data_IF_257146277992
#
_entry.id   IF_257146277992
#
_cell.length_a   1.000
_cell.length_b   1.000
_cell.length_c   1.000
_cell.angle_alpha   90.00
_cell.angle_beta   90.00
_cell.angle_gamma   90.00
#
_symmetry.space_group_name_H-M   'P 1'
#
loop_
_entity.id
_entity.type
_entity.pdbx_description
1 polymer ?
#
# COMPACT_ATOMS: atom_id res chain seq x y z
N UNK A 1 17.90 97.60 -53.97
CA UNK A 1 16.70 97.80 -54.57
C UNK A 1 16.49 95.94 -54.13
N UNK A 2 15.11 95.87 -53.49
CA UNK A 2 14.45 95.06 -53.28
C UNK A 2 14.66 93.33 -52.54
N UNK A 3 14.70 93.20 -51.40
CA UNK A 3 13.20 93.27 -50.76
C UNK A 3 12.80 91.22 -50.95
N UNK A 4 12.62 90.56 -50.00
CA UNK A 4 11.69 89.60 -49.59
C UNK A 4 11.97 88.62 -49.13
N UNK A 5 11.49 88.44 -48.07
CA UNK A 5 11.50 87.07 -46.97
C UNK A 5 11.39 85.86 -47.41
N UNK A 6 11.88 84.63 -46.96
CA UNK A 6 11.03 83.31 -46.83
C UNK A 6 11.70 82.36 -45.53
N UNK A 7 11.08 82.46 -45.07
CA UNK A 7 11.13 81.17 -43.62
C UNK A 7 10.88 80.09 -44.07
N UNK A 8 11.66 78.85 -43.36
CA UNK A 8 12.07 77.60 -43.81
C UNK A 8 11.88 76.83 -42.47
N UNK A 9 11.08 76.32 -41.57
CA UNK A 9 10.96 75.10 -40.56
C UNK A 9 12.38 74.50 -40.11
N UNK A 10 12.25 74.23 -39.19
CA UNK A 10 13.26 73.98 -38.50
C UNK A 10 12.71 72.05 -38.32
N UNK A 11 13.68 71.00 -38.74
CA UNK A 11 13.51 70.06 -38.41
C UNK A 11 13.80 69.12 -37.18
N UNK A 12 13.13 68.18 -37.21
CA UNK A 12 13.05 67.00 -36.15
C UNK A 12 13.86 66.47 -35.17
N UNK A 13 14.29 66.33 -34.49
CA UNK A 13 15.44 65.39 -34.24
C UNK A 13 15.13 63.87 -33.90
N UNK A 14 15.57 63.20 -34.19
CA UNK A 14 15.23 61.72 -34.03
C UNK A 14 15.84 61.02 -33.05
N UNK A 15 15.12 60.79 -32.37
CA UNK A 15 14.84 60.09 -30.70
C UNK A 15 15.82 58.57 -31.22
N UNK A 16 16.46 57.95 -30.51
CA UNK A 16 16.97 56.82 -30.46
C UNK A 16 16.33 56.31 -29.23
N UNK A 17 15.62 55.13 -29.51
CA UNK A 17 15.14 53.98 -28.22
C UNK A 17 16.45 53.61 -27.30
N UNK A 18 16.11 54.09 -25.94
CA UNK A 18 17.10 53.30 -24.78
C UNK A 18 16.83 51.34 -24.71
N UNK A 19 17.21 50.67 -24.92
CA UNK A 19 17.24 49.25 -24.23
C UNK A 19 17.32 49.12 -23.19
N UNK A 20 16.43 49.14 -22.64
CA UNK A 20 16.55 49.07 -21.19
C UNK A 20 16.06 47.20 -20.94
N UNK A 21 17.20 47.11 -20.61
CA UNK A 21 16.98 45.24 -20.48
C UNK A 21 16.86 45.09 -19.15
N UNK A 22 15.59 43.89 -19.08
CA UNK A 22 14.76 43.58 -18.15
C UNK A 22 15.31 42.11 -17.54
N UNK A 23 15.42 42.36 -16.57
CA UNK A 23 16.04 41.26 -15.77
C UNK A 23 15.31 40.30 -15.46
N UNK A 24 14.68 38.99 -16.08
CA UNK A 24 13.46 38.23 -16.05
C UNK A 24 14.67 37.04 -15.17
N UNK A 25 13.80 37.98 -13.57
CA UNK A 25 14.06 36.77 -12.65
C UNK A 25 13.09 35.57 -12.81
N UNK A 26 13.95 34.48 -12.80
CA UNK A 26 13.51 33.10 -12.97
C UNK A 26 12.64 33.07 -11.79
N UNK A 27 11.51 32.29 -11.29
CA UNK A 27 11.26 31.92 -10.14
C UNK A 27 11.40 30.63 -10.00
N UNK A 28 12.58 30.30 -9.47
CA UNK A 28 12.93 29.02 -8.74
C UNK A 28 12.07 28.36 -7.79
N UNK A 29 11.37 27.60 -8.62
CA UNK A 29 10.10 27.05 -8.20
C UNK A 29 10.37 25.19 -7.86
N UNK A 30 10.67 25.39 -6.26
CA UNK A 30 11.17 24.86 -5.07
C UNK A 30 9.81 23.84 -5.03
N UNK A 31 10.00 22.45 -6.64
CA UNK A 31 8.73 21.81 -5.90
C UNK A 31 9.10 21.27 -4.77
N UNK A 32 8.31 21.45 -3.48
CA UNK A 32 8.06 20.65 -2.12
C UNK A 32 7.38 19.39 -3.18
N UNK A 33 8.28 18.26 -2.76
CA UNK A 33 8.24 16.85 -2.98
C UNK A 33 7.08 16.71 -1.62
N UNK A 34 5.76 16.81 -2.51
CA UNK A 34 5.00 15.86 -1.60
C UNK A 34 5.21 14.55 -0.87
N UNK A 35 5.63 14.88 0.11
CA UNK A 35 5.55 13.65 1.22
C UNK A 35 4.69 13.22 1.64
N UNK A 36 4.38 12.12 1.25
CA UNK A 36 3.17 11.04 1.53
C UNK A 36 3.32 11.09 2.59
N UNK A 37 1.94 11.29 3.45
CA UNK A 37 2.06 11.01 4.91
C UNK A 37 2.53 10.00 5.47
N UNK A 38 3.83 10.06 6.28
CA UNK A 38 4.42 8.94 6.69
C UNK A 38 3.26 7.87 7.93
N UNK A 39 3.57 6.89 7.99
CA UNK A 39 2.60 6.20 8.39
C UNK A 39 2.65 6.92 10.56
N UNK A 40 2.18 6.53 11.16
CA UNK A 40 1.95 6.55 12.19
C UNK A 40 3.16 5.74 13.32
N UNK A 41 4.00 5.95 13.61
CA UNK A 41 5.02 5.34 13.94
C UNK A 41 5.96 4.43 13.39
N UNK A 42 5.92 4.49 11.85
CA UNK A 42 6.73 4.35 10.50
C UNK A 42 7.92 4.38 11.42
N UNK A 43 8.58 5.65 11.72
CA UNK A 43 10.00 6.17 11.73
C UNK A 43 10.78 4.92 12.91
N UNK A 44 9.57 4.80 13.50
CA UNK A 44 9.85 3.98 15.11
C UNK A 44 10.11 2.58 14.72
N UNK A 45 9.36 1.51 13.90
CA UNK A 45 9.63 0.22 13.03
C UNK A 45 10.62 0.41 12.49
N UNK A 46 10.86 1.45 11.73
CA UNK A 46 12.01 1.37 11.03
C UNK A 46 13.26 1.43 11.77
N UNK A 47 13.57 2.36 12.37
CA UNK A 47 14.27 2.14 13.23
C UNK A 47 14.72 0.66 13.95
N UNK A 48 13.48 0.15 14.61
CA UNK A 48 13.55 -1.67 15.18
C UNK A 48 14.03 -2.11 14.53
N UNK A 49 13.05 -2.62 13.41
CA UNK A 49 13.48 -3.53 11.93
C UNK A 49 14.92 -3.09 11.35
N UNK A 50 15.37 -2.28 10.91
CA UNK A 50 17.01 -1.75 10.59
C UNK A 50 17.62 -2.53 11.88
N UNK A 51 17.76 -2.37 12.83
CA UNK A 51 18.44 -3.08 13.61
C UNK A 51 18.62 -4.59 13.78
N UNK A 52 17.17 -4.81 14.28
CA UNK A 52 17.38 -5.94 14.51
C UNK A 52 17.59 -6.93 13.08
N UNK A 53 17.37 -6.52 11.28
CA UNK A 53 17.35 -7.03 10.87
C UNK A 53 18.86 -6.47 9.56
N UNK A 54 19.34 -5.25 9.77
CA UNK A 54 20.28 -4.86 9.23
C UNK A 54 19.92 -4.47 7.84
N UNK A 55 18.58 -4.25 7.38
CA UNK A 55 17.84 -3.75 6.26
C UNK A 55 18.27 -2.58 6.44
N UNK A 56 18.59 -1.85 4.91
CA UNK A 56 18.60 -0.30 4.36
C UNK A 56 17.52 0.46 5.29
N UNK A 57 17.04 1.41 6.02
CA UNK A 57 16.29 2.36 6.45
C UNK A 57 15.39 2.75 5.15
N UNK A 58 15.95 3.43 4.33
CA UNK A 58 15.77 3.80 3.18
C UNK A 58 15.07 3.32 2.13
N UNK A 59 15.24 1.89 2.12
CA UNK A 59 14.70 0.83 1.46
C UNK A 59 12.98 0.40 2.44
N UNK A 60 13.23 0.38 3.44
CA UNK A 60 12.06 0.04 4.42
C UNK A 60 11.09 0.98 4.54
N UNK A 61 11.46 2.12 4.59
CA UNK A 61 10.78 3.35 4.48
C UNK A 61 9.96 3.11 2.98
N UNK A 62 10.84 3.47 1.90
CA UNK A 62 9.99 3.48 0.40
C UNK A 62 8.81 2.49 0.23
N UNK A 63 9.26 1.07 1.31
CA UNK A 63 8.13 -0.16 1.17
C UNK A 63 7.26 0.11 2.00
N UNK A 64 7.42 1.20 2.94
CA UNK A 64 6.01 1.68 4.48
C UNK A 64 5.36 2.42 3.24
N UNK A 65 5.65 3.76 2.94
CA UNK A 65 5.37 4.76 2.06
C UNK A 65 4.54 4.02 1.31
N UNK A 66 4.71 3.15 0.22
CA UNK A 66 3.96 2.37 -0.69
C UNK A 66 2.87 1.58 0.30
N UNK A 67 2.53 1.73 0.79
CA UNK A 67 1.74 0.97 1.58
C UNK A 67 0.71 1.71 2.04
N UNK A 68 -0.78 1.43 1.74
CA UNK A 68 -2.21 2.19 1.86
C UNK A 68 -2.94 1.88 3.29
N UNK A 69 -3.24 2.63 3.91
CA UNK A 69 -3.91 2.47 4.66
C UNK A 69 -5.81 2.24 4.40
N UNK A 70 -6.06 1.24 4.74
CA UNK A 70 -7.65 0.72 4.58
C UNK A 70 -8.80 0.46 5.35
N UNK A 71 -9.41 1.45 5.04
CA UNK A 71 -10.33 1.67 5.95
C UNK A 71 -11.50 0.50 6.04
N UNK A 72 -11.89 -0.31 5.30
CA UNK A 72 -12.38 -1.24 5.12
C UNK A 72 -12.42 -2.53 6.02
N UNK A 73 -10.76 -2.52 6.29
CA UNK A 73 -9.79 -3.77 7.24
C UNK A 73 -9.92 -2.95 8.66
N UNK A 74 -9.88 -1.89 8.91
CA UNK A 74 -10.49 -1.00 10.22
C UNK A 74 -11.88 -1.08 10.69
N UNK A 75 -12.79 -1.27 9.67
CA UNK A 75 -14.08 -1.68 9.94
C UNK A 75 -14.46 -3.00 9.78
N UNK A 76 -14.26 -3.70 9.29
CA UNK A 76 -14.06 -5.21 9.06
C UNK A 76 -13.68 -5.84 11.05
N UNK A 77 -12.61 -5.55 11.30
CA UNK A 77 -11.92 -5.92 12.43
C UNK A 77 -12.90 -5.41 13.74
N UNK A 78 -13.03 -4.34 13.47
CA UNK A 78 -14.46 -3.47 14.90
C UNK A 78 -15.83 -4.18 14.92
N UNK A 79 -15.93 -5.05 13.90
CA UNK A 79 -17.68 -5.32 14.11
C UNK A 79 -17.62 -6.35 15.24
N UNK A 80 -18.70 -6.67 16.37
CA UNK A 80 -18.44 -7.54 16.63
C UNK A 80 -18.42 -8.95 16.42
N UNK A 81 -18.28 -9.73 17.34
CA UNK A 81 -17.73 -11.56 16.77
C UNK A 81 -19.09 -11.69 17.36
N UNK A 82 -20.54 -12.47 16.49
CA UNK A 82 -21.44 -13.08 16.71
C UNK A 82 -21.20 -15.01 16.13
N UNK A 83 -21.11 -14.94 17.44
CA UNK A 83 -21.29 -16.72 17.05
C UNK A 83 -22.83 -17.27 16.84
N UNK A 84 -22.13 -18.00 15.58
CA UNK A 84 -23.53 -19.30 14.90
C UNK A 84 -23.77 -20.08 15.72
N UNK A 85 -25.00 -20.66 15.83
CA UNK A 85 -24.76 -21.82 16.83
C UNK A 85 -24.19 -23.35 15.51
N UNK A 86 -23.53 -24.48 16.50
CA UNK A 86 -23.14 -25.57 15.28
C UNK A 86 -23.80 -25.82 14.42
N UNK A 87 -25.76 -25.81 14.77
CA UNK A 87 -26.47 -26.75 13.33
C UNK A 87 -26.60 -25.22 12.22
N UNK A 88 -26.14 -24.21 12.34
CA UNK A 88 -25.98 -23.23 11.34
C UNK A 88 -25.03 -23.03 10.80
N UNK A 89 -23.90 -23.14 11.61
CA UNK A 89 -22.58 -22.79 11.37
C UNK A 89 -21.87 -24.67 10.16
N UNK A 90 -21.93 -25.57 10.43
CA UNK A 90 -21.54 -26.89 10.03
C UNK A 90 -22.26 -26.61 8.59
N UNK A 91 -22.92 -26.35 7.74
CA UNK A 91 -23.46 -26.16 6.56
C UNK A 91 -22.77 -25.51 5.59
N UNK A 92 -21.91 -24.57 6.08
CA UNK A 92 -21.40 -23.48 5.27
C UNK A 92 -19.92 -24.13 4.87
N UNK A 93 -19.41 -25.02 5.55
CA UNK A 93 -18.40 -26.10 5.00
C UNK A 93 -18.53 -27.59 4.60
N UNK A 94 -19.86 -28.18 5.56
CA UNK A 94 -19.76 -29.70 4.92
C UNK A 94 -21.24 -29.27 3.65
N UNK A 95 -20.65 -28.94 2.52
CA UNK A 95 -21.67 -29.13 1.48
C UNK A 95 -20.75 -30.49 0.52
N UNK A 96 -21.55 -31.11 -0.11
CA UNK A 96 -21.06 -31.82 -1.20
C UNK A 96 -19.68 -31.19 -2.43
N UNK A 97 -20.20 -30.02 -2.62
CA UNK A 97 -18.80 -28.97 -3.80
C UNK A 97 -17.60 -29.14 -2.42
N UNK A 98 -17.92 -28.91 -1.39
CA UNK A 98 -16.75 -28.89 -1.02
C UNK A 98 -15.62 -29.98 -0.51
N UNK A 99 -16.57 -31.04 -0.58
CA UNK A 99 -16.31 -32.30 -0.18
C UNK A 99 -15.43 -32.85 -1.06
N UNK A 100 -16.63 -32.60 -2.03
CA UNK A 100 -15.58 -33.52 -3.82
C UNK A 100 -14.38 -32.87 -3.89
N UNK A 101 -14.43 -31.18 -3.80
CA UNK A 101 -13.12 -30.65 -3.84
C UNK A 101 -11.81 -31.06 -3.26
N UNK A 102 -12.56 -31.43 -2.11
CA UNK A 102 -11.38 -31.73 -0.85
C UNK A 102 -10.68 -33.13 -1.39
N UNK A 103 -11.44 -34.10 -1.46
CA UNK A 103 -11.00 -35.38 -2.34
C UNK A 103 -10.39 -35.08 -3.71
N UNK A 104 -10.69 -34.13 -4.71
CA UNK A 104 -9.52 -33.85 -5.66
C UNK A 104 -8.36 -33.33 -5.10
N UNK A 105 -8.28 -32.26 -4.34
CA UNK A 105 -6.95 -31.90 -3.95
C UNK A 105 -6.14 -32.55 -2.70
N UNK A 106 -6.67 -33.55 -2.55
CA UNK A 106 -6.31 -34.57 -1.84
C UNK A 106 -5.97 -35.87 -2.90
N UNK A 107 -6.26 -35.63 -3.96
CA UNK A 107 -6.19 -36.82 -4.63
C UNK A 107 -4.90 -36.09 -5.63
N UNK A 108 -4.66 -35.14 -5.59
CA UNK A 108 -3.88 -34.11 -6.88
C UNK A 108 -2.79 -34.54 -6.20
N UNK A 109 -2.61 -33.95 -5.23
CA UNK A 109 -1.55 -33.79 -3.82
C UNK A 109 -0.91 -34.88 -3.17
N UNK A 110 -1.56 -36.26 -3.23
CA UNK A 110 -1.27 -37.33 -2.25
C UNK A 110 -0.11 -37.65 -1.53
N UNK A 111 0.83 -37.96 -3.22
CA UNK A 111 2.29 -38.31 -2.35
C UNK A 111 3.50 -37.18 -1.31
N UNK A 112 2.92 -35.59 -1.71
CA UNK A 112 2.95 -34.95 -0.77
C UNK A 112 2.20 -34.65 0.56
N UNK A 113 0.66 -34.85 0.73
CA UNK A 113 0.27 -35.20 1.89
C UNK A 113 0.58 -36.09 2.26
N UNK A 114 0.79 -37.04 1.97
CA UNK A 114 1.31 -38.78 2.57
C UNK A 114 2.34 -38.09 3.56
N UNK A 115 3.35 -38.04 2.69
CA UNK A 115 5.12 -37.44 2.96
C UNK A 115 4.57 -36.63 4.37
N UNK A 116 4.15 -35.22 4.32
CA UNK A 116 4.04 -34.36 5.05
C UNK A 116 3.62 -34.83 6.70
N UNK A 117 2.41 -35.96 6.03
CA UNK A 117 1.90 -36.61 7.39
C UNK A 117 2.92 -37.38 7.87
N UNK A 118 3.64 -38.14 7.54
CA UNK A 118 4.49 -38.96 8.27
C UNK A 118 5.35 -38.29 8.82
N UNK A 119 5.85 -37.06 7.96
CA UNK A 119 6.82 -36.39 8.82
C UNK A 119 6.53 -35.70 9.94
N UNK A 120 5.14 -35.30 10.00
CA UNK A 120 4.82 -34.51 10.99
C UNK A 120 3.89 -34.98 12.28
N UNK A 121 3.86 -36.31 11.78
CA UNK A 121 2.62 -36.76 12.56
C UNK A 121 0.95 -36.59 12.72
N UNK A 122 0.88 -36.07 11.11
CA UNK A 122 -0.72 -35.52 11.15
C UNK A 122 -1.24 -36.18 9.85
N UNK A 123 -2.37 -36.73 10.46
CA UNK A 123 -3.15 -37.44 9.05
C UNK A 123 -3.51 -36.60 8.11
N UNK A 124 -3.13 -36.98 6.43
CA UNK A 124 -3.71 -35.92 5.58
C UNK A 124 -4.68 -35.47 5.67
N UNK A 125 -5.88 -35.59 6.17
CA UNK A 125 -7.21 -35.41 6.03
C UNK A 125 -7.60 -33.77 6.66
N UNK A 126 -6.52 -33.85 7.94
CA UNK A 126 -6.73 -33.06 8.74
C UNK A 126 -5.94 -31.64 8.08
N UNK A 127 -4.85 -31.75 7.09
CA UNK A 127 -4.15 -31.21 6.37
C UNK A 127 -5.55 -30.67 5.35
N UNK A 128 -5.90 -31.61 4.76
CA UNK A 128 -6.68 -31.08 3.51
C UNK A 128 -8.26 -29.92 4.31
N UNK A 129 -8.64 -30.46 5.13
CA UNK A 129 -9.72 -29.64 5.74
C UNK A 129 -9.09 -28.92 6.31
N UNK A 130 -7.98 -28.31 7.11
CA UNK A 130 -7.52 -26.97 7.22
C UNK A 130 -7.71 -26.13 5.66
N UNK A 131 -6.53 -26.37 4.93
CA UNK A 131 -6.57 -25.83 4.00
C UNK A 131 -8.11 -25.73 3.25
N UNK A 132 -9.26 -26.69 3.03
CA UNK A 132 -10.55 -26.45 2.86
C UNK A 132 -10.83 -25.18 3.38
N UNK A 133 -11.05 -25.31 4.51
CA UNK A 133 -11.77 -24.25 5.51
C UNK A 133 -11.29 -22.88 5.03
N UNK A 134 -9.73 -22.46 5.30
CA UNK A 134 -8.92 -21.41 5.22
C UNK A 134 -9.37 -20.80 3.63
N UNK A 135 -8.87 -21.57 2.50
CA UNK A 135 -8.97 -21.19 1.14
C UNK A 135 -9.98 -22.00 -0.02
N UNK A 136 -10.74 -22.74 0.83
CA UNK A 136 -11.26 -23.69 -0.52
C UNK A 136 -10.44 -24.07 -1.44
N UNK A 137 -9.35 -24.76 -0.60
CA UNK A 137 -7.97 -25.29 -1.73
C UNK A 137 -7.96 -24.61 -2.78
N UNK A 138 -7.44 -22.77 -2.05
CA UNK A 138 -6.86 -21.84 -3.12
C UNK A 138 -7.79 -20.94 -3.91
N UNK A 139 -8.90 -21.38 -3.83
CA UNK A 139 -9.75 -20.25 -4.54
C UNK A 139 -9.72 -19.23 -3.93
N UNK A 140 -10.12 -18.90 -2.53
CA UNK A 140 -10.33 -17.45 -1.81
C UNK A 140 -8.54 -17.37 -0.45
N UNK A 141 -8.09 -16.79 -1.59
CA UNK A 141 -6.12 -16.40 -0.95
C UNK A 141 -6.23 -15.03 -0.04
N UNK A 142 -7.83 -14.22 -0.18
CA UNK A 142 -7.59 -12.97 0.22
C UNK A 142 -7.24 -11.90 -1.04
N UNK A 143 -8.18 -10.37 -0.35
CA UNK A 143 -8.08 -9.42 -1.41
C UNK A 143 -7.25 -8.54 -1.02
N UNK A 144 -6.69 -8.57 0.19
CA UNK A 144 -5.75 -7.51 0.38
C UNK A 144 -4.43 -7.38 0.18
N UNK A 145 -3.56 -6.88 0.01
CA UNK A 145 -2.12 -6.96 0.07
C UNK A 145 -1.78 -6.95 1.46
N UNK A 146 -0.51 -7.63 1.89
CA UNK A 146 -0.52 -8.30 3.25
C UNK A 146 0.40 -6.73 3.59
N UNK A 147 1.34 -5.72 2.92
CA UNK A 147 1.77 -5.14 3.65
C UNK A 147 0.39 -3.79 3.89
N UNK A 148 -0.31 -3.44 3.28
CA UNK A 148 -1.15 -2.75 3.31
C UNK A 148 -2.39 -2.77 4.27
N UNK A 149 -2.70 -4.50 4.96
CA UNK A 149 -3.44 -4.95 5.98
C UNK A 149 -2.35 -4.58 7.15
N UNK A 150 -1.42 -5.31 7.36
CA UNK A 150 -0.55 -5.18 8.61
C UNK A 150 0.19 -3.88 8.94
N UNK A 151 -0.01 -2.93 8.19
CA UNK A 151 0.38 -1.55 7.87
C UNK A 151 -0.65 -0.76 8.70
N UNK A 152 -1.97 -1.23 8.18
CA UNK A 152 -3.21 -0.77 8.73
C UNK A 152 -3.58 -0.99 10.24
N UNK A 153 -3.35 -2.40 10.05
CA UNK A 153 -3.75 -3.15 11.69
C UNK A 153 -2.74 -2.44 13.07
N UNK A 154 -1.36 -2.31 11.88
CA UNK A 154 -0.27 -1.97 13.37
C UNK A 154 -0.40 -0.61 13.58
N UNK A 155 -0.44 0.34 12.78
CA UNK A 155 -0.56 2.07 13.22
C UNK A 155 -2.16 2.52 13.28
N UNK A 156 -3.00 2.12 13.16
CA UNK A 156 -4.37 2.87 12.55
C UNK A 156 -5.44 2.17 13.50
N UNK A 157 -5.15 0.49 14.44
CA UNK A 157 -5.76 0.26 14.85
C UNK A 157 -5.29 -0.14 16.45
N UNK A 158 -5.43 1.05 17.40
CA UNK A 158 -4.74 0.61 18.78
C UNK A 158 -5.40 -0.67 19.64
N UNK A 159 -6.61 -0.75 19.09
CA UNK A 159 -6.27 -2.33 20.33
C UNK A 159 -5.97 -3.13 19.96
N UNK A 160 -5.53 -3.41 18.98
CA UNK A 160 -4.32 -4.49 18.80
C UNK A 160 -3.15 -4.12 17.96
N UNK A 161 -2.92 -2.81 18.14
CA UNK A 161 -1.63 -2.51 17.61
C UNK A 161 -0.33 -3.27 18.10
N UNK A 162 -0.07 -3.32 19.03
CA UNK A 162 1.28 -3.86 19.21
C UNK A 162 1.09 -5.70 18.74
N UNK A 163 0.32 -6.34 18.85
CA UNK A 163 -0.27 -7.60 17.99
C UNK A 163 0.52 -7.51 16.38
N UNK A 164 -0.01 -6.59 15.78
CA UNK A 164 -0.24 -6.72 14.28
C UNK A 164 1.22 -5.72 14.00
N UNK A 165 1.35 -4.85 14.97
CA UNK A 165 3.14 -4.38 14.80
C UNK A 165 3.70 -5.60 14.52
N UNK A 166 4.06 -6.65 15.54
CA UNK A 166 5.01 -8.14 15.45
C UNK A 166 5.14 -8.91 14.53
N UNK A 167 3.86 -8.96 13.71
CA UNK A 167 3.48 -9.45 12.66
C UNK A 167 3.72 -9.00 11.33
N UNK A 168 4.19 -7.55 11.34
CA UNK A 168 4.92 -6.65 10.24
C UNK A 168 6.37 -6.50 10.12
N UNK A 169 7.06 -6.59 11.71
CA UNK A 169 8.15 -6.88 11.73
C UNK A 169 9.16 -8.26 10.34
#
# INVERSE_FOLDING_TARGET
MDEVLSARRARPARRFPRLTGALIAFPLLFASAAHAGTHPGQEQLVREVAKDTGKSKASLNALLDGAKKQQAILDAISRPAEGKPWRDYRPIFLTEQRIAAGADFYRQHRALLDDIGRKYGVPPEYIVAIVGVETFYGRNTGKWKVLDALTTLAFYYPKRAPFFREQLK
#
